data_IF_439296937998
#
_entry.id   IF_439296937998
#
_cell.length_a   1.000
_cell.length_b   1.000
_cell.length_c   1.000
_cell.angle_alpha   90.00
_cell.angle_beta   90.00
_cell.angle_gamma   90.00
#
_symmetry.space_group_name_H-M   'P 1'
#
loop_
_entity.id
_entity.type
_entity.pdbx_description
1 polymer ?
#
# COMPACT_ATOMS: atom_id res chain seq x y z
N UNK A 1 15.63 -41.45 -13.97
CA UNK A 1 15.86 -40.74 -12.87
C UNK A 1 15.04 -39.41 -13.42
N UNK A 2 13.84 -39.43 -12.79
CA UNK A 2 13.05 -38.01 -13.18
C UNK A 2 12.84 -36.92 -12.53
N UNK A 3 13.53 -36.20 -12.77
CA UNK A 3 13.50 -34.36 -12.73
C UNK A 3 12.64 -33.87 -12.59
N UNK A 4 12.02 -33.86 -10.69
CA UNK A 4 10.96 -33.08 -10.42
C UNK A 4 11.02 -31.76 -10.33
N UNK A 5 10.52 -31.06 -11.26
CA UNK A 5 10.77 -29.57 -11.07
C UNK A 5 9.46 -29.41 -9.95
N UNK A 6 9.89 -29.23 -9.10
CA UNK A 6 8.74 -28.57 -8.03
C UNK A 6 8.49 -27.22 -8.41
N UNK A 7 7.43 -26.61 -9.15
CA UNK A 7 6.85 -25.89 -9.43
C UNK A 7 5.94 -25.40 -7.79
N UNK A 8 6.98 -24.80 -7.24
CA UNK A 8 6.21 -23.57 -6.25
C UNK A 8 4.99 -23.18 -6.87
N UNK A 9 3.84 -23.71 -6.53
CA UNK A 9 2.26 -22.77 -6.62
C UNK A 9 2.54 -21.94 -5.51
N UNK A 10 2.99 -20.36 -5.97
CA UNK A 10 2.87 -19.77 -5.27
C UNK A 10 1.18 -19.67 -4.77
N UNK A 11 0.99 -19.52 -3.60
CA UNK A 11 -0.85 -19.31 -3.59
C UNK A 11 -0.85 -17.82 -3.26
N UNK A 12 -1.76 -17.23 -4.27
CA UNK A 12 -2.27 -16.17 -4.19
C UNK A 12 -3.22 -16.16 -2.99
N UNK A 13 -2.88 -14.65 -2.46
CA UNK A 13 -3.60 -14.53 -0.85
C UNK A 13 -4.55 -13.48 -1.50
N UNK A 14 -4.78 -12.88 -2.29
CA UNK A 14 -5.52 -11.93 -2.61
C UNK A 14 -5.70 -12.22 -4.18
N UNK A 15 -6.52 -11.89 -5.15
CA UNK A 15 -7.29 -12.25 -6.05
C UNK A 15 -8.29 -11.30 -6.51
N UNK A 16 -7.90 -10.38 -7.54
CA UNK A 16 -9.21 -9.50 -7.95
C UNK A 16 -8.88 -9.33 -9.76
N UNK A 17 -9.98 -9.85 -9.84
CA UNK A 17 -10.39 -9.61 -11.39
C UNK A 17 -11.85 -9.03 -12.04
N UNK A 18 -11.33 -7.89 -13.09
CA UNK A 18 -12.42 -7.28 -13.26
C UNK A 18 -13.06 -6.65 -12.47
N UNK A 19 -12.28 -6.13 -11.80
CA UNK A 19 -13.06 -5.43 -10.09
C UNK A 19 -13.76 -4.29 -10.50
N UNK A 20 -14.71 -3.72 -10.08
CA UNK A 20 -15.51 -2.67 -10.55
C UNK A 20 -16.79 -1.94 -9.21
N UNK A 21 -16.36 -1.02 -9.14
CA UNK A 21 -16.96 -0.64 -7.64
C UNK A 21 -17.52 0.91 -8.17
N UNK A 22 -19.11 0.84 -7.77
CA UNK A 22 -19.66 2.36 -7.98
C UNK A 22 -20.34 2.96 -6.67
N UNK A 23 -20.26 4.70 -6.56
CA UNK A 23 -21.01 4.68 -5.79
C UNK A 23 -22.22 5.95 -6.57
N UNK A 24 -23.50 5.71 -6.12
CA UNK A 24 -24.09 6.27 -7.64
C UNK A 24 -23.87 6.34 -8.90
N UNK A 25 -23.67 7.22 -9.30
CA UNK A 25 -23.00 7.35 -10.56
C UNK A 25 -21.36 7.53 -10.53
N UNK A 26 -20.82 7.58 -9.58
CA UNK A 26 -19.54 7.71 -9.35
C UNK A 26 -18.88 6.01 -9.16
N UNK A 27 -17.91 6.13 -10.46
CA UNK A 27 -17.39 4.88 -10.69
C UNK A 27 -16.09 4.98 -9.71
N UNK A 28 -16.16 4.21 -8.81
CA UNK A 28 -14.68 4.39 -7.66
C UNK A 28 -13.58 3.38 -8.13
N UNK A 29 -13.98 2.50 -8.83
CA UNK A 29 -13.19 1.24 -9.31
C UNK A 29 -13.67 0.93 -10.76
N UNK A 30 -12.93 0.58 -11.71
CA UNK A 30 -13.05 0.55 -12.80
C UNK A 30 -12.44 -0.61 -13.16
N UNK A 31 -12.27 -1.39 -13.43
CA UNK A 31 -11.93 -2.91 -14.25
C UNK A 31 -10.66 -3.18 -13.56
N UNK A 32 -10.33 -3.12 -12.37
CA UNK A 32 -9.51 -3.12 -11.59
C UNK A 32 -8.91 -5.18 -11.46
N UNK A 33 -7.96 -5.36 -12.11
CA UNK A 33 -7.53 -6.65 -11.76
C UNK A 33 -5.84 -6.76 -11.48
N UNK A 34 -5.34 -7.35 -10.30
CA UNK A 34 -4.18 -8.10 -9.95
C UNK A 34 -4.35 -9.63 -8.83
N UNK A 35 -3.09 -9.70 -8.73
CA UNK A 35 -2.85 -10.96 -7.64
C UNK A 35 -1.95 -9.94 -6.53
N UNK A 36 -1.88 -10.77 -5.14
CA UNK A 36 -1.00 -10.53 -3.96
C UNK A 36 -0.56 -11.97 -3.68
N UNK A 37 0.68 -12.34 -3.55
CA UNK A 37 1.33 -13.61 -3.18
C UNK A 37 0.93 -13.56 -1.48
N UNK A 38 1.25 -14.54 -0.93
CA UNK A 38 1.52 -14.90 0.75
C UNK A 38 2.93 -14.29 0.87
N UNK A 39 2.94 -13.75 2.07
CA UNK A 39 4.19 -13.41 2.77
C UNK A 39 4.83 -11.97 2.20
N UNK A 40 4.02 -11.08 1.33
CA UNK A 40 4.29 -9.86 0.83
C UNK A 40 3.87 -8.58 1.78
N UNK A 41 4.89 -7.33 1.92
CA UNK A 41 3.96 -6.09 2.40
C UNK A 41 4.29 -4.80 1.10
N UNK A 42 2.62 -5.17 1.01
CA UNK A 42 1.96 -4.19 -0.80
C UNK A 42 1.49 -3.02 -0.25
N UNK A 43 2.67 -1.80 -1.02
CA UNK A 43 1.94 -0.54 -1.03
C UNK A 43 0.81 -0.03 -1.84
N UNK A 44 -0.11 0.43 -1.46
CA UNK A 44 -0.91 0.57 -2.48
C UNK A 44 -0.92 1.70 -2.22
N UNK A 45 -0.70 2.71 -3.07
CA UNK A 45 -0.35 4.00 -3.65
C UNK A 45 -1.29 4.91 -4.84
N UNK A 46 -1.67 6.12 -4.14
CA UNK A 46 -2.37 6.56 -5.05
C UNK A 46 -2.92 8.04 -4.73
N UNK A 47 -2.98 9.07 -5.15
CA UNK A 47 -3.48 10.26 -4.70
C UNK A 47 -5.05 10.24 -4.03
N UNK A 48 -5.56 11.31 -3.32
CA UNK A 48 -7.08 11.30 -2.78
C UNK A 48 -7.94 11.10 -3.87
N UNK A 49 -9.01 10.27 -3.49
CA UNK A 49 -9.62 9.69 -4.42
C UNK A 49 -9.43 9.19 -5.80
N UNK A 50 -8.34 8.44 -5.86
CA UNK A 50 -7.81 7.73 -6.57
C UNK A 50 -8.71 5.72 -6.55
N UNK A 51 -8.96 5.82 -5.40
CA UNK A 51 -10.09 4.25 -5.03
C UNK A 51 -9.24 3.69 -4.02
N UNK A 52 -8.16 4.01 -3.42
CA UNK A 52 -7.90 3.22 -2.38
C UNK A 52 -8.40 2.52 -1.24
N UNK A 53 -9.28 3.55 -0.33
CA UNK A 53 -10.04 3.44 0.10
C UNK A 53 -11.29 2.25 -0.23
N UNK A 54 -11.87 2.51 -1.48
CA UNK A 54 -13.03 1.72 -1.65
C UNK A 54 -12.50 0.55 -2.23
N UNK A 55 -11.25 0.28 -2.69
CA UNK A 55 -10.42 -1.21 -2.83
C UNK A 55 -10.55 -2.33 -1.69
N UNK A 56 -9.77 -1.09 -0.33
CA UNK A 56 -9.52 -1.85 0.70
C UNK A 56 -11.13 -2.46 1.53
N UNK A 57 -11.87 -1.59 1.26
CA UNK A 57 -13.92 -1.96 1.55
C UNK A 57 -13.85 -3.07 1.06
N UNK A 58 -13.68 -3.18 -0.54
CA UNK A 58 -14.20 -4.23 -0.87
C UNK A 58 -13.49 -5.38 -0.83
N UNK A 59 -12.33 -5.77 -0.56
CA UNK A 59 -11.37 -7.16 0.21
C UNK A 59 -12.19 -7.34 1.42
N UNK A 60 -11.93 -6.16 2.22
CA UNK A 60 -12.70 -6.43 3.91
C UNK A 60 -14.30 -6.62 3.94
N UNK A 61 -14.95 -6.50 2.50
CA UNK A 61 -16.50 -7.37 2.81
C UNK A 61 -17.21 -6.34 2.75
N UNK A 62 -16.92 -4.70 3.45
CA UNK A 62 -17.57 -3.76 3.53
C UNK A 62 -18.19 -3.29 2.25
N UNK A 63 -17.96 -3.53 1.29
CA UNK A 63 -18.54 -2.73 -0.26
C UNK A 63 -18.80 -4.00 -1.13
N UNK A 64 -19.61 -4.24 -1.41
CA UNK A 64 -19.77 -5.88 -2.71
C UNK A 64 -19.75 -5.22 -3.78
N UNK A 65 -18.76 -5.36 -4.51
CA UNK A 65 -18.39 -5.38 -6.22
C UNK A 65 -19.61 -5.37 -6.85
N UNK A 66 -19.43 -4.01 -7.74
CA UNK A 66 -20.63 -4.17 -8.70
C UNK A 66 -20.38 -4.70 -10.17
N UNK A 67 -19.31 -5.15 -10.68
CA UNK A 67 -19.03 -6.28 -10.84
C UNK A 67 -17.34 -6.93 -10.93
N UNK A 68 -16.79 -7.78 -11.77
CA UNK A 68 -15.71 -8.85 -11.88
C UNK A 68 -15.86 -9.55 -10.72
N UNK A 69 -14.98 -10.16 -10.04
CA UNK A 69 -14.31 -11.03 -9.04
C UNK A 69 -13.51 -10.68 -8.08
N UNK A 70 -13.51 -10.89 -6.54
CA UNK A 70 -12.89 -10.78 -5.87
C UNK A 70 -12.38 -12.24 -4.71
N UNK A 71 -11.20 -12.27 -4.48
CA UNK A 71 -11.07 -13.72 -3.35
C UNK A 71 -10.24 -13.09 -2.57
N UNK A 72 -10.19 -12.65 -1.17
CA UNK A 72 -8.83 -12.80 0.62
C UNK A 72 -9.20 -13.85 0.80
N UNK A 73 -7.44 -14.76 0.86
CA UNK A 73 -7.42 -16.00 1.68
C UNK A 73 -8.57 -17.02 1.07
N UNK A 74 -8.88 -16.83 0.28
CA UNK A 74 -9.43 -17.78 -0.55
C UNK A 74 -10.64 -18.39 -0.39
N UNK A 75 -11.12 -17.02 -0.17
CA UNK A 75 -12.68 -16.39 0.72
C UNK A 75 -13.72 -15.81 -0.07
N UNK A 76 -14.42 -15.15 -0.23
CA UNK A 76 -15.68 -14.12 -1.33
C UNK A 76 -15.62 -13.52 0.23
N UNK A 77 -14.99 -12.37 -0.02
CA UNK A 77 -15.20 -11.18 1.09
C UNK A 77 -16.60 -10.51 1.57
N UNK A 78 -17.75 -10.69 0.38
CA UNK A 78 -18.75 -10.55 1.05
C UNK A 78 -19.81 -11.61 1.54
N UNK A 79 -19.82 -12.94 0.86
CA UNK A 79 -20.53 -13.93 1.50
C UNK A 79 -19.93 -14.67 2.82
N UNK A 80 -18.29 -14.23 2.92
CA UNK A 80 -18.06 -15.56 4.11
C UNK A 80 -16.98 -14.18 4.71
N UNK A 81 -17.52 -13.02 4.92
CA UNK A 81 -17.15 -12.16 5.65
C UNK A 81 -16.58 -12.39 6.69
N UNK A 82 -17.28 -13.46 7.77
CA UNK A 82 -17.49 -13.66 9.01
C UNK A 82 -16.17 -14.43 9.47
N UNK A 83 -15.81 -15.47 8.56
CA UNK A 83 -14.72 -16.56 8.76
C UNK A 83 -13.37 -15.81 7.93
N UNK A 84 -13.26 -14.73 6.85
CA UNK A 84 -12.59 -13.80 6.71
C UNK A 84 -12.14 -13.02 7.66
N UNK A 85 -12.74 -12.24 8.46
CA UNK A 85 -12.28 -11.66 9.63
C UNK A 85 -11.54 -12.14 10.71
N UNK A 86 -11.98 -13.23 10.73
CA UNK A 86 -10.92 -14.49 11.99
C UNK A 86 -9.65 -14.11 11.34
N UNK A 87 -9.21 -14.12 9.91
CA UNK A 87 -7.73 -14.33 10.02
C UNK A 87 -7.43 -13.03 8.88
N UNK A 88 -8.46 -12.22 9.05
CA UNK A 88 -7.29 -10.56 8.23
C UNK A 88 -7.74 -9.26 9.95
N UNK A 89 -6.76 -8.81 9.55
CA UNK A 89 -6.77 -7.25 10.87
C UNK A 89 -7.22 -6.11 9.50
N UNK A 90 -7.96 -5.25 9.96
CA UNK A 90 -8.19 -4.22 9.22
C UNK A 90 -8.25 -2.69 10.35
N UNK A 91 -7.51 -1.94 9.57
CA UNK A 91 -7.38 -0.61 10.02
C UNK A 91 -7.86 0.75 8.73
N UNK A 92 -9.23 1.35 9.51
CA UNK A 92 -9.76 2.02 8.48
C UNK A 92 -9.08 3.42 8.57
N UNK A 93 -9.05 4.31 7.51
CA UNK A 93 -8.26 5.60 7.79
C UNK A 93 -8.87 6.31 8.73
N UNK A 94 -9.80 6.13 9.07
CA UNK A 94 -9.95 6.83 10.92
C UNK A 94 -10.05 5.81 11.42
N UNK A 95 -9.21 5.81 12.46
CA UNK A 95 -9.09 4.87 13.24
C UNK A 95 -9.93 4.66 14.38
N UNK A 96 -11.01 4.49 14.66
CA UNK A 96 -11.88 4.71 15.61
C UNK A 96 -12.15 3.74 16.70
N UNK A 97 -11.53 3.98 17.90
CA UNK A 97 -11.57 3.19 18.53
C UNK A 97 -12.35 4.22 19.69
N UNK A 98 -13.31 2.91 20.52
CA UNK A 98 -14.32 3.49 21.52
C UNK A 98 -14.11 4.62 22.52
N UNK A 99 -14.44 6.04 22.43
CA UNK A 99 -13.84 6.76 23.42
C UNK A 99 -14.40 7.01 24.55
N UNK A 100 -15.24 6.41 24.92
CA UNK A 100 -15.74 6.40 26.63
C UNK A 100 -15.09 4.44 26.68
N UNK A 101 -14.41 4.08 26.32
CA UNK A 101 -13.19 3.04 26.69
C UNK A 101 -12.30 2.87 27.28
N UNK A 102 -11.60 2.43 28.49
CA UNK A 102 -10.80 2.42 28.71
C UNK A 102 -9.54 1.33 28.04
N UNK A 103 -8.67 1.47 28.06
CA UNK A 103 -7.06 0.46 27.02
C UNK A 103 -7.83 -0.99 27.66
N UNK A 104 -7.51 -1.54 28.67
CA UNK A 104 -7.63 -2.74 29.35
C UNK A 104 -9.26 -3.14 29.22
N UNK A 105 -10.47 -2.62 28.93
CA UNK A 105 -11.51 -2.97 28.46
C UNK A 105 -12.14 -3.12 26.67
N UNK A 106 -11.09 -2.51 25.93
CA UNK A 106 -10.98 -2.89 24.52
C UNK A 106 -9.87 -4.37 24.30
N UNK A 107 -8.89 -4.56 25.01
CA UNK A 107 -8.79 -5.86 25.61
C UNK A 107 -9.59 -7.11 25.69
N UNK A 108 -10.60 -6.83 26.34
CA UNK A 108 -11.28 -7.68 26.78
C UNK A 108 -12.52 -7.88 25.90
N UNK A 109 -12.58 -6.83 25.48
CA UNK A 109 -13.60 -6.53 24.30
C UNK A 109 -13.16 -7.48 23.05
N UNK A 110 -12.14 -7.11 22.59
CA UNK A 110 -11.15 -7.59 21.37
C UNK A 110 -11.36 -9.62 21.85
N UNK A 111 -10.89 -10.10 23.48
CA UNK A 111 -11.00 -11.26 23.59
C UNK A 111 -12.64 -11.83 23.38
N UNK A 112 -13.25 -11.07 23.46
CA UNK A 112 -15.17 -11.60 23.36
C UNK A 112 -14.87 -11.51 21.87
N UNK A 113 -14.58 -11.22 21.19
CA UNK A 113 -15.46 -10.42 19.67
C UNK A 113 -14.10 -11.67 18.45
N UNK A 114 -13.34 -11.67 19.12
CA UNK A 114 -11.95 -12.42 18.14
C UNK A 114 -11.47 -13.45 18.82
N UNK A 115 -11.50 -14.44 17.90
CA UNK A 115 -11.16 -16.14 18.48
C UNK A 115 -9.65 -16.54 18.27
N UNK A 116 -9.22 -15.11 17.93
CA UNK A 116 -7.27 -15.60 17.71
C UNK A 116 -7.06 -14.29 17.92
N UNK A 117 -7.60 -13.92 18.58
CA UNK A 117 -6.78 -12.67 19.68
C UNK A 117 -6.38 -12.51 20.80
N UNK A 118 -4.81 -13.07 21.33
CA UNK A 118 -4.02 -12.69 22.21
C UNK A 118 -3.96 -11.83 23.36
N UNK A 119 -4.83 -11.58 24.03
CA UNK A 119 -5.09 -10.75 25.40
C UNK A 119 -3.58 -10.27 25.92
N UNK A 120 -2.52 -11.03 26.19
CA UNK A 120 -1.19 -11.34 26.71
C UNK A 120 -0.08 -10.28 25.86
N UNK A 121 0.01 -11.16 24.15
CA UNK A 121 0.18 -10.18 23.27
C UNK A 121 -0.16 -8.87 22.91
N UNK A 122 -1.12 -8.37 23.44
CA UNK A 122 -2.01 -6.71 23.34
C UNK A 122 -1.36 -6.46 24.39
N UNK A 123 -1.18 -6.51 25.49
CA UNK A 123 -0.53 -5.88 26.83
C UNK A 123 0.68 -5.96 26.77
N UNK A 124 1.57 -6.87 26.58
CA UNK A 124 3.06 -6.82 25.83
C UNK A 124 3.47 -5.62 24.86
N UNK A 125 2.93 -5.67 23.69
CA UNK A 125 3.08 -4.98 22.91
C UNK A 125 2.77 -3.02 23.24
N UNK A 126 1.49 -2.87 24.05
CA UNK A 126 1.17 -1.60 24.67
C UNK A 126 2.03 -1.38 25.44
N UNK A 127 2.88 -2.41 26.09
CA UNK A 127 4.03 -1.95 27.37
C UNK A 127 5.45 -1.21 26.37
N UNK A 128 5.31 -1.50 25.61
CA UNK A 128 6.48 -0.82 24.28
C UNK A 128 5.68 0.55 23.82
N UNK A 129 4.41 1.05 24.40
CA UNK A 129 3.96 2.48 24.17
C UNK A 129 3.71 3.17 25.25
N UNK A 130 3.66 4.56 24.74
CA UNK A 130 3.27 5.74 26.17
C UNK A 130 1.47 5.28 26.66
N UNK A 131 0.67 4.03 26.48
CA UNK A 131 -0.66 4.03 26.48
C UNK A 131 -0.60 3.18 27.49
N UNK A 132 -1.29 3.39 28.73
CA UNK A 132 -1.52 2.73 29.71
C UNK A 132 -2.46 2.06 29.72
N UNK A 133 -3.05 0.64 30.49
CA UNK A 133 -4.09 0.12 30.26
C UNK A 133 -5.45 0.93 31.29
N UNK A 134 -5.27 1.78 32.08
CA UNK A 134 -6.41 2.43 32.76
C UNK A 134 -6.43 3.46 31.82
N UNK A 135 -5.66 4.04 31.16
CA UNK A 135 -6.14 5.73 30.04
C UNK A 135 -7.52 5.23 29.12
N UNK A 136 -8.42 6.24 29.41
CA UNK A 136 -9.59 6.61 28.66
C UNK A 136 -9.04 6.97 27.59
N UNK A 137 -9.79 6.06 26.09
CA UNK A 137 -9.22 6.52 25.00
C UNK A 137 -9.70 7.54 24.45
N UNK A 138 -10.53 8.79 24.70
CA UNK A 138 -10.81 9.72 25.12
C UNK A 138 -9.76 10.78 25.31
N UNK A 139 -9.10 10.44 26.49
CA UNK A 139 -7.91 11.17 26.61
C UNK A 139 -6.37 11.12 26.33
N UNK A 140 -5.92 9.90 24.89
CA UNK A 140 -5.10 9.92 24.29
C UNK A 140 -4.76 10.88 23.31
N UNK A 141 -3.43 10.68 23.00
CA UNK A 141 -3.58 11.67 21.94
C UNK A 141 -3.78 10.67 20.59
N UNK A 142 -3.75 11.37 19.33
CA UNK A 142 -3.98 10.65 18.02
C UNK A 142 -3.01 9.76 17.86
N UNK A 143 -1.94 10.23 18.28
CA UNK A 143 -0.47 8.75 18.00
C UNK A 143 -0.66 8.00 19.05
N UNK A 144 -1.13 8.15 20.29
CA UNK A 144 -1.52 6.95 21.35
C UNK A 144 -2.70 6.33 20.75
N UNK A 145 -3.72 6.76 20.11
CA UNK A 145 -4.85 6.25 19.73
C UNK A 145 -4.32 5.03 18.54
N UNK A 146 -3.77 5.70 17.74
CA UNK A 146 -2.69 4.69 17.03
C UNK A 146 -2.11 3.28 17.14
N UNK A 147 -1.36 4.08 17.89
CA UNK A 147 -0.36 2.82 18.62
C UNK A 147 -1.47 1.71 19.51
N UNK A 148 -2.34 2.36 20.19
CA UNK A 148 -3.56 1.30 20.81
C UNK A 148 -4.17 0.49 20.02
N UNK A 149 -4.35 1.23 19.00
CA UNK A 149 -4.75 0.28 17.76
C UNK A 149 -4.31 -0.70 17.14
N UNK A 150 -2.93 -0.08 16.44
CA UNK A 150 -1.90 -1.13 16.16
C UNK A 150 -1.73 -2.50 17.21
N UNK A 151 -1.61 -2.37 18.15
CA UNK A 151 -1.46 -2.91 19.51
C UNK A 151 -2.28 -4.20 19.66
N UNK A 152 -3.52 -3.95 19.34
CA UNK A 152 -4.71 -4.50 19.46
C UNK A 152 -4.88 -5.83 18.24
N UNK A 153 -4.55 -5.01 17.08
CA UNK A 153 -5.01 -5.46 16.20
C UNK A 153 -3.19 -6.63 15.63
N UNK A 154 -2.33 -5.85 16.04
CA UNK A 154 -1.22 -6.94 15.84
C UNK A 154 -1.45 -7.81 16.92
N UNK A 155 -1.89 -8.14 17.74
CA UNK A 155 -2.40 -9.13 18.85
C UNK A 155 -2.92 -10.36 18.23
N UNK A 156 -4.04 -10.01 17.07
CA UNK A 156 -4.25 -11.17 16.26
C UNK A 156 -3.41 -11.82 15.79
N UNK A 157 -4.02 -13.09 15.61
CA UNK A 157 -2.62 -14.34 14.58
C UNK A 157 -3.72 -14.40 13.27
N UNK A 158 -3.71 -12.87 12.64
CA UNK A 158 -4.19 -13.04 11.37
C UNK A 158 -2.68 -13.19 10.26
N UNK A 159 -3.74 -13.57 8.77
CA UNK A 159 -2.42 -14.29 8.13
C UNK A 159 -2.34 -12.47 6.88
N UNK A 160 -3.34 -12.06 7.24
CA UNK A 160 -3.34 -10.32 6.36
C UNK A 160 -3.44 -9.55 7.16
N UNK A 161 -3.26 -8.16 7.04
CA UNK A 161 -3.21 -7.14 7.51
C UNK A 161 -3.73 -6.14 6.49
N UNK A 162 -4.87 -5.07 6.79
CA UNK A 162 -5.26 -3.89 5.75
C UNK A 162 -5.43 -3.11 6.50
N UNK A 163 -4.26 -1.77 6.09
CA UNK A 163 -3.88 -0.27 6.99
C UNK A 163 -4.25 0.60 5.70
N UNK A 164 -5.56 1.30 6.04
CA UNK A 164 -5.74 2.20 5.13
C UNK A 164 -5.70 3.77 6.23
N UNK A 165 -4.58 4.51 4.99
CA UNK A 165 -3.96 5.71 5.77
C UNK A 165 -3.74 5.56 6.73
N UNK A 166 -2.92 4.53 7.27
CA UNK A 166 -2.54 4.72 8.97
C UNK A 166 -1.52 5.61 10.35
N UNK A 167 -0.52 6.18 9.02
CA UNK A 167 -0.42 7.23 9.83
C UNK A 167 -0.63 8.98 9.36
N UNK A 168 -2.12 8.77 9.02
CA UNK A 168 -2.11 9.99 8.64
C UNK A 168 -2.73 10.94 9.40
N UNK A 169 -2.01 12.08 9.36
CA UNK A 169 -2.05 13.13 10.74
C UNK A 169 -1.27 12.74 12.27
N UNK A 170 -0.23 12.00 11.53
CA UNK A 170 0.89 11.53 13.20
C UNK A 170 1.84 12.60 12.96
N UNK A 171 2.64 12.72 14.03
CA UNK A 171 3.93 13.61 14.21
C UNK A 171 4.48 12.61 13.37
N UNK A 172 6.15 13.30 13.29
CA UNK A 172 7.63 12.31 12.81
C UNK A 172 7.79 11.41 13.73
N UNK A 173 7.57 11.30 15.15
CA UNK A 173 8.05 10.48 15.87
C UNK A 173 6.86 9.46 16.16
N UNK A 174 5.74 9.81 16.27
CA UNK A 174 4.79 8.35 16.13
C UNK A 174 4.24 7.57 14.74
N UNK A 175 4.50 7.92 13.56
CA UNK A 175 4.46 7.34 12.38
C UNK A 175 6.05 6.55 12.61
N UNK A 176 6.92 7.10 12.93
CA UNK A 176 8.42 5.71 13.02
C UNK A 176 7.97 4.73 13.95
N UNK A 177 7.68 5.20 15.05
CA UNK A 177 7.60 4.08 15.86
C UNK A 177 6.09 3.35 15.46
N UNK A 178 5.06 3.56 14.52
CA UNK A 178 3.89 2.65 14.14
C UNK A 178 4.60 1.42 13.24
N UNK A 179 5.80 2.22 12.23
CA UNK A 179 6.07 1.50 11.15
C UNK A 179 7.44 0.74 11.75
N UNK A 180 7.97 0.56 12.61
CA UNK A 180 9.11 -0.08 13.33
C UNK A 180 8.12 -1.25 14.44
N UNK A 181 7.52 -0.73 14.78
CA UNK A 181 6.17 -2.06 15.50
C UNK A 181 5.23 -2.55 14.43
N UNK A 182 5.63 -2.34 13.12
CA UNK A 182 5.05 -2.94 12.42
C UNK A 182 5.77 -3.70 11.88
N UNK A 183 6.87 -3.96 11.59
CA UNK A 183 7.84 -4.04 11.09
C UNK A 183 8.43 -5.34 11.89
N UNK A 184 8.46 -5.01 13.26
CA UNK A 184 8.91 -5.94 14.36
C UNK A 184 7.55 -7.26 14.39
N UNK A 185 6.52 -6.51 13.64
CA UNK A 185 5.51 -7.80 14.57
C UNK A 185 4.78 -8.45 13.18
N UNK A 186 4.87 -8.00 12.31
CA UNK A 186 4.34 -8.23 10.80
C UNK A 186 5.14 -8.82 9.28
N UNK A 187 6.04 -8.23 9.46
CA UNK A 187 7.20 -8.48 8.35
C UNK A 187 7.90 -9.72 8.61
N UNK A 188 7.35 -10.68 8.87
CA UNK A 188 8.04 -11.93 8.72
C UNK A 188 8.39 -12.95 7.76
N UNK A 189 8.23 -12.65 6.61
CA UNK A 189 7.66 -12.88 5.40
C UNK A 189 6.59 -14.06 5.36
N UNK A 190 6.01 -14.48 6.10
CA UNK A 190 5.06 -15.42 6.65
C UNK A 190 3.81 -15.07 6.76
N UNK A 191 3.59 -13.77 7.10
CA UNK A 191 2.34 -12.26 6.86
C UNK A 191 2.62 -11.72 5.52
N UNK A 192 1.17 -11.30 5.28
CA UNK A 192 1.74 -10.27 4.31
C UNK A 192 0.82 -9.00 4.85
N UNK A 193 0.81 -7.87 4.60
CA UNK A 193 0.56 -6.10 5.27
C UNK A 193 0.01 -6.06 3.45
N UNK A 194 -1.04 -4.91 3.60
CA UNK A 194 -1.44 -4.26 2.73
C UNK A 194 -1.83 -2.89 3.46
N UNK A 195 -0.59 -1.59 2.53
CA UNK A 195 -0.77 -0.44 3.60
C UNK A 195 -1.29 0.52 2.38
N UNK A 196 -2.38 1.06 2.77
CA UNK A 196 -2.12 2.25 1.45
C UNK A 196 -1.61 3.46 2.53
N UNK A 197 -0.87 4.70 1.29
CA UNK A 197 -0.54 5.89 1.67
C UNK A 197 -0.15 6.61 0.56
N UNK A 198 -0.31 7.86 0.59
CA UNK A 198 0.15 9.36 0.06
C UNK A 198 1.52 9.41 0.15
N UNK A 199 1.90 9.23 1.66
CA UNK A 199 3.20 9.59 1.91
C UNK A 199 4.43 8.14 1.54
N UNK A 200 5.01 7.44 -0.11
CA UNK A 200 5.62 6.78 -0.37
C UNK A 200 7.05 6.62 0.36
N UNK A 201 7.53 8.17 0.19
CA UNK A 201 8.61 7.52 0.77
C UNK A 201 9.12 7.48 2.49
N UNK A 202 8.31 7.55 3.27
CA UNK A 202 7.95 6.76 4.42
C UNK A 202 7.92 5.08 4.26
N UNK A 203 7.61 4.72 3.57
CA UNK A 203 7.37 2.88 3.59
C UNK A 203 7.91 2.68 2.87
N UNK A 204 8.91 3.36 1.16
CA UNK A 204 9.02 2.16 0.34
C UNK A 204 10.33 1.43 0.76
N UNK A 205 10.94 1.71 1.98
CA UNK A 205 12.11 0.34 2.24
C UNK A 205 11.55 -0.26 3.34
N UNK A 206 9.97 -1.08 3.01
CA UNK A 206 9.33 -1.75 3.91
C UNK A 206 8.77 -2.68 2.91
N UNK A 207 8.55 -2.11 1.84
CA UNK A 207 7.50 -2.85 0.32
C UNK A 207 8.24 -3.95 -0.09
N UNK A 208 7.93 -5.06 -0.64
CA UNK A 208 8.26 -5.75 -1.67
C UNK A 208 7.52 -5.39 -2.97
N UNK A 209 6.48 -5.12 -2.82
CA UNK A 209 5.58 -5.07 -4.14
C UNK A 209 4.55 -3.27 -4.24
N UNK A 210 4.49 -2.57 -5.13
CA UNK A 210 3.35 -1.79 -5.41
C UNK A 210 2.23 -1.76 -6.07
N UNK A 211 0.98 -1.68 -5.91
CA UNK A 211 -0.14 -1.66 -6.56
C UNK A 211 -0.23 0.42 -6.38
N UNK A 212 -0.13 1.00 -7.81
CA UNK A 212 -0.70 2.06 -7.91
C UNK A 212 -1.97 2.69 -8.43
N UNK A 213 -3.05 2.83 -7.80
CA UNK A 213 -4.70 3.24 -8.36
C UNK A 213 -3.93 5.07 -9.26
N UNK A 214 -5.02 4.96 -10.48
CA UNK A 214 -5.35 6.15 -10.59
C UNK A 214 -6.80 6.43 -11.00
N UNK A 215 -7.64 7.31 -10.84
CA UNK A 215 -9.03 7.46 -11.39
C UNK A 215 -9.44 6.23 -11.09
N UNK A 216 -9.33 5.32 -10.14
CA UNK A 216 -10.22 3.94 -9.89
C UNK A 216 -9.47 3.16 -10.79
N UNK A 217 -8.40 3.31 -12.01
CA UNK A 217 -7.85 2.29 -12.71
C UNK A 217 -6.44 2.10 -12.01
N UNK A 218 -6.11 0.63 -12.20
CA UNK A 218 -4.77 0.17 -11.54
C UNK A 218 -3.43 0.49 -12.52
N UNK A 219 -2.99 1.61 -12.47
CA UNK A 219 -2.14 1.96 -13.60
C UNK A 219 -0.34 0.99 -13.67
N UNK A 220 -0.08 0.19 -12.36
CA UNK A 220 0.76 -0.10 -11.72
C UNK A 220 0.69 -1.33 -11.23
N UNK A 221 1.12 -2.26 -11.01
CA UNK A 221 1.64 -3.77 -10.13
C UNK A 221 2.50 -4.35 -10.89
N UNK A 222 3.33 -4.63 -9.75
CA UNK A 222 5.11 -4.60 -9.90
C UNK A 222 5.49 -5.00 -8.34
N UNK A 223 6.51 -5.75 -8.73
CA UNK A 223 7.59 -5.91 -7.08
C UNK A 223 8.71 -5.09 -7.35
N UNK A 224 9.13 -4.69 -5.98
CA UNK A 224 10.40 -3.70 -6.08
C UNK A 224 11.30 -4.04 -7.01
N UNK A 225 11.64 -4.92 -6.73
CA UNK A 225 12.70 -6.17 -7.31
C UNK A 225 12.69 -5.44 -9.01
N UNK A 226 11.65 -6.00 -9.48
CA UNK A 226 11.45 -5.80 -10.94
C UNK A 226 11.66 -4.23 -11.25
N UNK A 227 11.47 -3.35 -10.37
CA UNK A 227 11.51 -1.80 -10.86
C UNK A 227 12.51 -1.70 -11.95
N UNK A 228 13.73 -1.94 -11.54
CA UNK A 228 14.95 -1.84 -12.28
C UNK A 228 14.96 -2.50 -13.57
N UNK A 229 14.44 -3.46 -13.67
CA UNK A 229 14.38 -3.94 -14.90
C UNK A 229 13.51 -3.86 -16.27
N UNK A 230 11.89 -3.24 -15.42
CA UNK A 230 11.17 -2.44 -16.49
C UNK A 230 11.69 -1.02 -16.70
N UNK A 231 12.21 -0.05 -15.72
CA UNK A 231 12.03 1.31 -15.76
C UNK A 231 13.78 2.01 -16.17
N UNK A 232 13.52 2.66 -16.80
CA UNK A 232 15.11 2.88 -16.86
C UNK A 232 15.15 4.32 -16.61
N UNK A 233 15.53 4.94 -15.62
CA UNK A 233 15.91 6.68 -14.82
C UNK A 233 17.06 6.89 -15.35
N UNK A 234 17.11 8.24 -15.67
CA UNK A 234 18.25 8.61 -16.39
C UNK A 234 18.29 10.33 -15.84
N UNK A 235 19.37 10.59 -14.90
CA UNK A 235 20.00 12.25 -14.44
C UNK A 235 21.00 12.70 -15.85
N UNK A 236 20.65 13.90 -16.47
CA UNK A 236 21.53 14.30 -17.47
C UNK A 236 21.25 15.86 -17.78
N UNK A 237 22.86 16.01 -18.26
CA UNK A 237 22.74 17.82 -18.20
C UNK A 237 21.68 18.56 -19.30
N UNK A 238 21.83 19.83 -19.13
CA UNK A 238 20.59 20.64 -19.66
C UNK A 238 20.81 20.54 -21.21
N UNK A 239 21.81 20.69 -21.52
CA UNK A 239 22.28 20.26 -22.86
C UNK A 239 22.02 18.88 -23.52
N UNK A 240 21.76 18.23 -23.01
CA UNK A 240 21.01 16.78 -23.70
C UNK A 240 19.94 16.91 -23.53
N UNK A 241 19.12 17.80 -23.26
CA UNK A 241 17.41 17.76 -23.23
C UNK A 241 16.87 17.51 -24.24
N UNK A 242 17.19 17.79 -25.28
CA UNK A 242 16.30 17.42 -26.54
C UNK A 242 16.70 16.58 -27.46
N UNK A 243 17.68 15.82 -27.24
CA UNK A 243 18.49 14.37 -27.36
C UNK A 243 17.16 13.20 -26.58
N UNK A 244 17.32 13.56 -25.44
CA UNK A 244 16.39 13.31 -24.31
C UNK A 244 15.05 12.84 -24.69
N UNK A 245 14.44 14.05 -24.88
CA UNK A 245 13.01 14.42 -25.43
C UNK A 245 13.09 13.86 -27.05
N UNK A 246 13.98 13.67 -27.84
CA UNK A 246 13.81 12.61 -28.72
C UNK A 246 13.80 11.48 -28.74
N UNK A 247 14.06 10.41 -27.76
CA UNK A 247 13.82 9.42 -27.50
C UNK A 247 12.59 8.91 -26.49
N UNK A 248 11.35 9.64 -26.15
CA UNK A 248 9.91 9.81 -25.82
C UNK A 248 9.96 8.91 -24.63
N UNK A 249 10.71 9.49 -23.48
CA UNK A 249 10.73 9.55 -21.92
C UNK A 249 9.00 9.17 -21.70
N UNK A 250 8.52 9.18 -20.77
CA UNK A 250 6.95 8.43 -20.12
C UNK A 250 6.95 9.72 -19.45
N UNK A 251 8.37 10.28 -18.69
CA UNK A 251 8.37 11.54 -17.19
C UNK A 251 9.76 12.26 -17.84
N UNK A 252 9.62 13.87 -18.12
CA UNK A 252 10.95 14.31 -17.59
C UNK A 252 10.52 15.24 -16.69
N UNK A 253 11.63 15.76 -16.08
CA UNK A 253 11.76 16.55 -15.09
C UNK A 253 12.72 17.27 -14.42
N UNK A 254 13.13 18.74 -13.97
CA UNK A 254 13.88 19.28 -13.04
C UNK A 254 14.55 18.33 -11.84
N UNK A 255 15.95 18.27 -11.68
CA UNK A 255 16.07 17.72 -10.30
C UNK A 255 16.69 19.08 -9.43
N UNK A 256 16.74 18.85 -8.25
CA UNK A 256 17.54 19.40 -7.19
C UNK A 256 19.40 19.64 -8.20
N UNK A 257 19.73 21.18 -8.05
CA UNK A 257 21.19 21.79 -8.87
C UNK A 257 20.89 21.63 -10.09
N UNK A 258 19.77 21.79 -11.13
CA UNK A 258 19.74 22.12 -12.18
C UNK A 258 19.81 21.15 -13.54
N UNK A 259 19.99 19.65 -12.95
CA UNK A 259 20.34 18.68 -13.85
C UNK A 259 19.02 18.66 -14.06
N UNK A 260 18.70 17.73 -15.26
CA UNK A 260 17.38 16.75 -16.28
C UNK A 260 17.17 15.66 -15.36
N UNK A 261 15.82 14.96 -15.65
CA UNK A 261 15.62 13.64 -15.68
C UNK A 261 14.96 12.85 -16.14
N UNK A 262 14.91 11.89 -16.57
CA UNK A 262 14.01 11.10 -17.54
C UNK A 262 13.92 9.95 -17.02
N UNK A 263 12.97 9.54 -17.26
CA UNK A 263 12.12 7.67 -16.97
C UNK A 263 11.55 7.25 -18.19
N UNK A 264 12.21 5.91 -18.55
CA UNK A 264 11.82 5.63 -19.57
C UNK A 264 11.58 4.21 -19.42
N UNK A 265 9.91 3.42 -19.84
CA UNK A 265 8.96 2.19 -19.34
C UNK A 265 9.65 1.01 -20.39
N UNK A 266 10.25 0.01 -20.42
CA UNK A 266 10.97 -1.44 -21.70
C UNK A 266 11.26 -0.99 -22.34
N UNK A 267 12.69 0.05 -21.84
CA UNK A 267 13.32 0.51 -23.17
C UNK A 267 14.16 0.01 -22.56
N UNK A 268 15.09 -1.00 -23.17
CA UNK A 268 16.89 -1.60 -22.69
C UNK A 268 17.54 -0.61 -22.19
N UNK A 269 18.41 -0.30 -21.02
CA UNK A 269 19.38 0.43 -20.86
C UNK A 269 20.09 0.90 -21.61
N UNK A 270 21.05 -0.05 -22.71
CA UNK A 270 21.94 0.30 -23.96
C UNK A 270 21.34 1.41 -24.70
N UNK A 271 20.07 1.41 -24.97
CA UNK A 271 19.74 2.22 -26.11
C UNK A 271 19.85 3.74 -25.30
N UNK A 272 19.36 3.97 -24.18
CA UNK A 272 19.36 5.42 -23.57
C UNK A 272 20.37 5.66 -22.84
N UNK A 273 21.60 4.78 -22.68
CA UNK A 273 23.06 5.33 -21.76
C UNK A 273 23.69 6.41 -21.88
N UNK A 274 23.91 6.32 -23.58
CA UNK A 274 24.69 7.75 -23.89
C UNK A 274 23.67 9.40 -23.65
N UNK A 275 22.49 9.20 -22.77
CA UNK A 275 21.74 10.62 -22.59
C UNK A 275 21.94 10.79 -21.66
N UNK A 276 23.00 10.10 -20.53
CA UNK A 276 22.96 10.23 -19.04
C UNK A 276 23.10 9.40 -17.96
N UNK A 277 23.46 9.82 -16.99
CA UNK A 277 23.62 8.79 -16.28
C UNK A 277 22.57 7.91 -15.45
N UNK A 278 22.60 6.53 -15.46
CA UNK A 278 21.72 6.15 -14.35
C UNK A 278 21.41 6.24 -13.33
N UNK A 279 20.03 6.16 -12.77
CA UNK A 279 19.75 6.69 -11.74
C UNK A 279 18.21 5.54 -11.27
N UNK A 280 18.16 5.45 -9.92
CA UNK A 280 17.09 4.69 -9.47
C UNK A 280 15.84 5.56 -9.60
N UNK A 281 14.42 5.28 -10.32
CA UNK A 281 13.31 5.92 -9.61
C UNK A 281 12.80 5.61 -8.49
N UNK A 282 12.59 6.82 -7.99
CA UNK A 282 11.77 6.77 -7.13
C UNK A 282 10.12 6.23 -7.49
N UNK A 283 9.79 5.68 -6.26
CA UNK A 283 8.20 5.12 -6.64
C UNK A 283 7.24 6.40 -6.64
N UNK A 284 7.90 7.90 -6.10
CA UNK A 284 6.83 9.07 -6.46
C UNK A 284 7.13 8.96 -7.94
N UNK A 285 8.80 9.81 -8.25
CA UNK A 285 8.72 9.65 -9.73
C UNK A 285 7.97 8.54 -10.74
N UNK A 286 7.79 7.38 -10.45
CA UNK A 286 7.44 6.34 -11.06
C UNK A 286 5.71 6.84 -10.95
N UNK A 287 4.99 7.12 -10.48
CA UNK A 287 3.48 7.48 -9.85
C UNK A 287 3.85 8.77 -10.82
N UNK A 288 4.46 10.08 -10.36
CA UNK A 288 3.58 10.85 -11.27
C UNK A 288 4.16 10.72 -12.94
N UNK A 289 4.94 9.89 -13.54
CA UNK A 289 5.33 9.32 -14.84
C UNK A 289 4.31 8.45 -15.39
N UNK A 290 3.52 7.25 -14.90
CA UNK A 290 2.47 7.17 -14.82
C UNK A 290 0.97 7.67 -15.17
N UNK A 291 0.60 8.63 -14.05
CA UNK A 291 -0.23 9.11 -13.43
C UNK A 291 -0.55 10.31 -14.58
N UNK A 292 0.75 11.34 -15.10
CA UNK A 292 0.45 12.74 -15.64
C UNK A 292 0.05 12.26 -17.15
N UNK A 293 -1.23 12.90 -17.59
CA UNK A 293 -1.43 13.05 -18.64
C UNK A 293 -0.66 13.76 -19.85
N UNK A 294 -0.37 13.50 -20.56
CA UNK A 294 0.41 14.13 -21.59
C UNK A 294 -0.01 15.31 -21.74
N UNK A 295 1.08 16.77 -21.34
CA UNK A 295 0.58 17.89 -21.21
C UNK A 295 0.19 18.09 -22.36
N UNK A 296 -1.12 18.81 -22.43
CA UNK A 296 -0.94 19.72 -24.38
C UNK A 296 0.07 20.35 -24.29
N UNK A 297 0.96 19.99 -25.69
CA UNK A 297 2.12 21.02 -25.72
C UNK A 297 1.85 22.68 -26.01
N UNK A 298 2.23 23.47 -25.12
CA UNK A 298 1.72 24.90 -25.04
C UNK A 298 1.64 25.05 -26.64
N UNK A 299 0.55 25.53 -27.28
CA UNK A 299 0.19 26.02 -28.12
C UNK A 299 1.28 27.46 -28.37
N UNK A 300 1.84 27.14 -29.60
CA UNK A 300 3.08 28.39 -30.02
C UNK A 300 1.62 29.92 -30.34
N UNK A 301 1.88 31.15 -29.30
CA UNK A 301 0.73 31.91 -30.02
C UNK A 301 1.60 32.38 -31.26
N UNK A 302 0.39 32.62 -32.28
CA UNK A 302 0.73 33.21 -33.72
C UNK A 302 0.96 34.48 -33.59
#
# INVERSE_FOLDING_TARGET
MGDRTMTTTTTNLIEASGLTLRYGRKTALDDVSFTIPKGRVVGLLGHNGAGKTSLMKALVGLMPPGGGTVSVLGLDPVRQRGRLLEQLSYIPDVAVLPRWARVHELIELMSGLQPRFSAERARALLKRTSVGLNDKVKSLSKGMVVQAHLALIAAVDAQLMILDEPTLGLDVMSRKSFYEMLIDEWCDGERSVLISTHQVEEVESLLSDVLMLDEGKLVLNISLEDIDSRFVALSHDPAAADAVAGAHPLLRYRQAGGRGAAIFDGVPPEQVSQLGERIRPSLVDLFMALTRKPALQPTTPV
#
